data_IF_644113063268
#
_entry.id   IF_644113063268
#
_cell.length_a   1.000
_cell.length_b   1.000
_cell.length_c   1.000
_cell.angle_alpha   90.00
_cell.angle_beta   90.00
_cell.angle_gamma   90.00
#
_symmetry.space_group_name_H-M   'P 1'
#
loop_
_entity.id
_entity.type
_entity.pdbx_description
1 polymer ?
#
# COMPACT_ATOMS: atom_id res chain seq x y z
N UNK A 1 2.15 -3.42 -2.38
CA UNK A 1 2.93 -2.72 -3.81
C UNK A 1 2.58 -3.87 -4.74
N UNK A 2 3.08 -4.57 -4.29
CA UNK A 2 3.43 -6.42 -5.85
C UNK A 2 1.77 -6.23 -6.23
N UNK A 3 0.63 -6.37 -5.49
CA UNK A 3 -0.64 -6.63 -5.83
C UNK A 3 -0.95 -5.17 -7.25
N UNK A 4 -0.88 -4.51 -6.89
CA UNK A 4 -1.31 -2.99 -7.72
C UNK A 4 -0.52 -3.83 -9.14
N UNK A 5 0.84 -3.82 -8.79
CA UNK A 5 1.58 -4.10 -10.24
C UNK A 5 1.31 -5.15 -10.82
N UNK A 6 0.95 -6.34 -10.35
CA UNK A 6 0.32 -7.10 -11.21
C UNK A 6 -0.79 -7.21 -11.64
N UNK A 7 -2.17 -5.92 -11.35
CA UNK A 7 -2.79 -5.79 -12.11
C UNK A 7 -2.51 -4.82 -13.41
N UNK A 8 -1.41 -3.96 -13.06
CA UNK A 8 -1.35 -3.61 -14.20
C UNK A 8 -0.59 -4.45 -15.14
N UNK A 9 0.89 -5.22 -14.96
CA UNK A 9 1.47 -5.94 -15.95
C UNK A 9 0.41 -6.88 -16.42
N UNK A 10 -0.64 -7.76 -15.81
CA UNK A 10 -1.51 -8.82 -15.82
C UNK A 10 -2.23 -8.70 -17.07
N UNK A 11 -2.70 -6.64 -16.95
CA UNK A 11 -3.54 -6.68 -18.01
C UNK A 11 -2.81 -5.99 -19.40
N UNK A 12 -1.97 -4.78 -18.66
CA UNK A 12 -1.46 -4.48 -20.24
C UNK A 12 -0.11 -5.32 -20.62
N UNK A 13 0.68 -6.43 -20.44
CA UNK A 13 1.39 -7.71 -21.37
C UNK A 13 0.33 -8.25 -22.03
N UNK A 14 -0.82 -8.66 -21.57
CA UNK A 14 -1.54 -9.72 -22.05
C UNK A 14 -2.28 -8.73 -23.06
N UNK A 15 -2.51 -7.05 -22.68
CA UNK A 15 -3.66 -6.52 -24.35
C UNK A 15 -2.41 -6.36 -25.21
N UNK A 16 -0.64 -5.94 -24.80
CA UNK A 16 0.04 -6.16 -25.93
C UNK A 16 0.37 -7.56 -26.78
N UNK A 17 0.14 -8.37 -26.07
CA UNK A 17 0.31 -9.97 -26.48
C UNK A 17 -0.86 -10.14 -27.69
N UNK A 18 -2.11 -9.81 -27.16
CA UNK A 18 -3.29 -9.89 -27.78
C UNK A 18 -3.16 -8.98 -29.43
N UNK A 19 -2.76 -7.55 -29.52
CA UNK A 19 -2.56 -7.44 -30.47
C UNK A 19 -1.44 -7.73 -31.35
N UNK A 20 -0.43 -8.34 -30.87
CA UNK A 20 0.25 -9.33 -31.77
C UNK A 20 -0.24 -10.27 -32.13
N UNK A 21 -1.55 -10.54 -31.79
CA UNK A 21 -2.11 -12.65 -32.05
C UNK A 21 -1.68 -13.10 -31.50
N UNK A 22 -1.23 -13.17 -29.94
CA UNK A 22 -0.34 -14.07 -29.55
C UNK A 22 -1.69 -14.59 -28.44
N UNK A 23 -2.07 -15.70 -28.46
CA UNK A 23 -3.10 -16.09 -27.32
C UNK A 23 -2.43 -17.29 -26.35
N UNK A 24 -1.11 -17.72 -26.43
CA UNK A 24 -0.47 -18.17 -25.08
C UNK A 24 0.27 -17.15 -24.46
N UNK A 25 -0.10 -17.18 -23.33
CA UNK A 25 1.54 -16.85 -22.06
C UNK A 25 1.94 -18.19 -21.49
N UNK A 26 3.49 -18.17 -21.55
CA UNK A 26 4.35 -18.84 -20.65
C UNK A 26 4.47 -18.40 -19.75
N UNK A 27 3.69 -18.20 -19.11
CA UNK A 27 3.79 -17.56 -17.28
C UNK A 27 4.21 -19.04 -16.29
N UNK A 28 5.62 -17.90 -15.70
CA UNK A 28 6.33 -18.76 -15.00
C UNK A 28 6.14 -18.94 -13.49
N UNK A 29 4.87 -17.70 -13.13
CA UNK A 29 4.19 -17.93 -11.27
C UNK A 29 4.67 -19.06 -10.80
N UNK A 30 5.18 -19.21 -9.64
CA UNK A 30 5.11 -20.88 -9.03
C UNK A 30 4.15 -21.02 -8.33
N UNK A 31 3.57 -22.40 -8.50
CA UNK A 31 2.28 -22.80 -7.82
C UNK A 31 1.71 -22.65 -6.38
N UNK A 32 2.61 -22.38 -5.57
CA UNK A 32 2.77 -22.08 -4.29
C UNK A 32 2.47 -20.40 -3.73
N UNK A 33 2.55 -19.13 -4.70
CA UNK A 33 2.59 -18.34 -4.80
C UNK A 33 1.14 -17.38 -4.84
N UNK A 34 1.16 -16.09 -4.72
CA UNK A 34 0.15 -15.56 -4.80
C UNK A 34 -0.48 -15.12 -6.26
N UNK A 35 0.63 -14.89 -7.06
CA UNK A 35 1.17 -14.47 -8.97
C UNK A 35 0.20 -14.87 -9.26
N UNK A 36 0.27 -16.34 -9.77
CA UNK A 36 -0.32 -17.65 -10.28
C UNK A 36 -1.68 -16.91 -10.61
N UNK A 37 -2.44 -17.07 -9.23
CA UNK A 37 -4.21 -16.55 -9.60
C UNK A 37 -3.93 -15.35 -9.89
N UNK A 38 -3.50 -14.04 -9.31
CA UNK A 38 -3.68 -12.99 -10.20
C UNK A 38 -3.23 -12.89 -11.70
N UNK A 39 -2.28 -13.61 -11.76
CA UNK A 39 -2.49 -12.99 -13.51
C UNK A 39 -3.26 -14.00 -13.75
N UNK A 40 -3.07 -14.82 -13.21
CA UNK A 40 -4.65 -15.89 -14.36
C UNK A 40 -5.79 -14.98 -14.34
N UNK A 41 -6.29 -14.47 -13.36
CA UNK A 41 -7.51 -14.17 -13.46
C UNK A 41 -7.48 -12.55 -14.13
N UNK A 42 -6.46 -11.76 -13.90
CA UNK A 42 -6.17 -10.42 -15.01
C UNK A 42 -5.98 -10.89 -16.41
N UNK A 43 -5.29 -11.57 -16.99
CA UNK A 43 -4.94 -12.67 -17.88
C UNK A 43 -6.06 -12.74 -19.16
N UNK A 44 -7.18 -13.58 -18.58
CA UNK A 44 -8.22 -14.14 -18.71
C UNK A 44 -9.56 -13.24 -19.07
N UNK A 45 -9.50 -11.96 -18.12
CA UNK A 45 -10.10 -10.90 -18.18
C UNK A 45 -10.21 -10.26 -19.40
N UNK A 46 -8.83 -10.16 -19.44
CA UNK A 46 -8.16 -8.96 -20.26
C UNK A 46 -8.38 -9.79 -21.98
N UNK A 47 -7.66 -11.29 -22.07
CA UNK A 47 -8.32 -11.94 -23.48
C UNK A 47 -8.67 -13.18 -22.74
N UNK A 48 -10.25 -13.29 -23.14
CA UNK A 48 -10.86 -13.94 -22.68
C UNK A 48 -10.39 -15.95 -23.69
N UNK A 49 -9.75 -15.41 -24.50
CA UNK A 49 -8.86 -16.70 -25.54
C UNK A 49 -7.70 -17.19 -24.78
N UNK A 50 -6.93 -16.41 -23.83
CA UNK A 50 -6.03 -16.59 -23.23
C UNK A 50 -5.50 -18.32 -22.58
N UNK A 51 -4.91 -18.79 -23.28
CA UNK A 51 -3.94 -20.22 -23.09
C UNK A 51 -2.88 -19.69 -22.21
N UNK A 52 -2.62 -20.49 -20.94
CA UNK A 52 -1.48 -20.39 -20.26
C UNK A 52 -0.99 -21.69 -19.78
N UNK A 53 0.28 -21.35 -20.60
CA UNK A 53 1.69 -22.43 -20.32
C UNK A 53 2.10 -22.05 -19.15
N UNK A 54 2.22 -23.24 -18.56
CA UNK A 54 3.41 -23.34 -17.09
C UNK A 54 4.09 -24.19 -17.20
N UNK A 55 5.77 -23.74 -17.84
CA UNK A 55 6.89 -24.58 -18.13
C UNK A 55 6.68 -25.61 -16.58
N UNK A 56 6.65 -25.36 -15.91
CA UNK A 56 7.11 -26.78 -14.25
C UNK A 56 6.26 -27.20 -14.16
N UNK A 57 4.87 -27.70 -15.28
CA UNK A 57 3.92 -29.14 -15.66
C UNK A 57 4.88 -29.68 -16.14
N UNK A 58 5.67 -28.97 -17.73
CA UNK A 58 6.19 -29.79 -18.78
C UNK A 58 7.41 -31.06 -17.98
N UNK A 59 6.95 -31.95 -17.84
CA UNK A 59 8.68 -32.60 -17.86
C UNK A 59 10.46 -32.52 -18.24
N UNK A 60 9.84 -32.13 -20.25
CA UNK A 60 11.10 -31.70 -20.32
C UNK A 60 11.49 -30.70 -19.86
N UNK A 61 10.65 -29.15 -19.70
CA UNK A 61 11.49 -28.70 -19.22
C UNK A 61 12.06 -28.60 -17.27
N UNK A 62 11.41 -29.14 -16.60
CA UNK A 62 11.93 -29.46 -15.17
C UNK A 62 13.09 -30.13 -15.40
N UNK A 63 13.71 -31.31 -16.32
CA UNK A 63 14.60 -32.11 -16.72
C UNK A 63 15.87 -31.64 -17.27
N UNK A 64 15.46 -30.28 -17.97
CA UNK A 64 16.48 -29.52 -18.43
C UNK A 64 16.83 -28.44 -17.59
N UNK A 65 15.94 -27.37 -16.86
CA UNK A 65 16.03 -26.57 -16.38
C UNK A 65 15.08 -26.12 -15.47
N UNK A 66 15.15 -27.29 -14.50
CA UNK A 66 14.28 -27.53 -13.31
C UNK A 66 15.02 -26.22 -11.82
N UNK A 67 16.31 -26.22 -12.11
CA UNK A 67 17.21 -25.13 -11.26
C UNK A 67 18.18 -24.14 -11.74
N UNK A 68 18.07 -23.35 -10.82
CA UNK A 68 19.23 -22.18 -11.57
C UNK A 68 20.51 -22.22 -11.85
N UNK A 69 21.42 -23.39 -11.31
CA UNK A 69 22.53 -23.94 -12.02
C UNK A 69 22.22 -24.61 -13.29
N UNK A 70 21.58 -25.14 -13.32
CA UNK A 70 20.75 -25.78 -14.67
C UNK A 70 20.63 -24.85 -16.12
N UNK A 71 19.29 -23.90 -15.77
CA UNK A 71 19.26 -22.87 -16.63
C UNK A 71 20.79 -21.87 -16.98
N UNK A 72 21.33 -21.98 -15.76
CA UNK A 72 22.96 -20.78 -16.19
C UNK A 72 23.71 -21.67 -17.29
N UNK A 73 23.79 -23.17 -17.05
CA UNK A 73 24.51 -24.13 -17.94
C UNK A 73 23.91 -24.31 -19.05
N UNK A 74 22.64 -24.10 -19.58
CA UNK A 74 22.08 -23.99 -20.63
C UNK A 74 22.31 -22.86 -21.68
N UNK A 75 21.92 -21.77 -20.52
CA UNK A 75 22.80 -20.54 -21.56
C UNK A 75 23.63 -20.59 -21.94
N UNK A 76 25.13 -21.20 -21.25
CA UNK A 76 26.90 -21.35 -21.68
C UNK A 76 26.59 -22.13 -22.42
N UNK A 77 25.72 -23.25 -22.33
CA UNK A 77 25.50 -24.25 -23.27
C UNK A 77 25.00 -23.60 -25.49
N UNK A 78 24.32 -22.77 -25.18
CA UNK A 78 23.66 -21.80 -26.00
C UNK A 78 24.91 -20.81 -26.49
N UNK A 79 25.97 -20.43 -25.82
CA UNK A 79 26.90 -19.65 -26.34
C UNK A 79 26.65 -18.05 -25.70
N UNK A 80 25.60 -17.83 -24.95
CA UNK A 80 25.33 -17.14 -24.34
C UNK A 80 26.42 -16.84 -22.56
N UNK A 81 27.06 -15.83 -22.90
CA UNK A 81 27.92 -15.90 -21.27
C UNK A 81 26.86 -15.17 -20.03
N UNK A 82 26.26 -16.20 -19.83
CA UNK A 82 25.32 -15.34 -18.29
C UNK A 82 25.85 -15.59 -17.29
N UNK A 83 25.88 -14.20 -16.47
CA UNK A 83 26.84 -14.30 -15.09
C UNK A 83 25.43 -14.18 -14.28
N UNK A 84 25.35 -15.30 -13.44
CA UNK A 84 25.04 -15.45 -12.32
C UNK A 84 24.87 -14.17 -11.25
N UNK A 85 24.27 -13.89 -11.16
CA UNK A 85 23.99 -12.59 -9.72
C UNK A 85 24.86 -13.26 -8.79
N UNK A 86 25.28 -12.62 -8.13
CA UNK A 86 25.75 -12.82 -6.44
C UNK A 86 24.73 -13.51 -5.33
N UNK A 87 24.73 -14.31 -5.01
CA UNK A 87 23.76 -15.44 -4.44
C UNK A 87 23.08 -14.28 -3.28
N UNK A 88 21.85 -14.19 -3.10
CA UNK A 88 21.67 -12.89 -1.92
C UNK A 88 20.62 -13.84 -1.04
N UNK A 89 20.50 -13.32 0.40
CA UNK A 89 20.20 -14.03 1.70
C UNK A 89 18.77 -13.92 1.27
N UNK A 90 17.77 -13.18 0.35
CA UNK A 90 16.70 -13.51 0.04
C UNK A 90 16.31 -13.07 -1.46
N UNK A 91 15.42 -13.29 -1.85
CA UNK A 91 14.20 -12.81 -3.29
C UNK A 91 13.62 -11.31 -2.62
N UNK A 92 13.67 -10.98 -3.58
CA UNK A 92 13.31 -9.24 -4.01
C UNK A 92 12.47 -9.15 -5.81
N UNK A 93 10.99 -8.39 -5.21
CA UNK A 93 10.19 -8.09 -6.03
C UNK A 93 10.10 -6.41 -5.89
N UNK A 94 10.02 -5.84 -7.15
CA UNK A 94 10.11 -4.06 -7.04
C UNK A 94 9.39 -3.86 -8.26
N UNK A 95 8.55 -2.58 -7.82
CA UNK A 95 8.19 -1.84 -9.09
C UNK A 95 8.52 0.01 -8.62
N UNK A 96 8.14 0.99 -8.65
CA UNK A 96 8.18 2.09 -8.83
C UNK A 96 7.35 2.61 -7.36
N UNK A 97 6.30 1.67 -7.11
CA UNK A 97 5.74 2.04 -5.81
C UNK A 97 5.84 1.34 -4.60
N UNK A 98 6.99 0.49 -4.72
CA UNK A 98 7.95 -0.22 -3.91
C UNK A 98 8.67 -1.50 -3.97
N UNK A 99 9.43 -2.04 -3.32
CA UNK A 99 10.29 -3.23 -3.05
C UNK A 99 9.51 -4.20 -1.70
N UNK A 100 10.18 -5.46 -2.20
CA UNK A 100 9.15 -6.38 -1.23
C UNK A 100 10.13 -7.65 -1.41
N UNK A 101 10.93 -7.78 0.10
CA UNK A 101 12.07 -8.90 0.25
C UNK A 101 11.27 -9.94 0.94
N UNK A 102 11.41 -10.86 0.46
CA UNK A 102 10.64 -12.22 0.99
C UNK A 102 11.90 -13.76 0.76
N UNK A 103 11.43 -14.99 1.29
CA UNK A 103 12.31 -16.15 1.28
C UNK A 103 13.34 -16.47 1.99
N UNK A 104 14.03 -17.71 1.81
CA UNK A 104 15.32 -17.78 2.06
C UNK A 104 15.30 -17.36 3.68
N UNK A 105 16.43 -16.39 4.14
CA UNK A 105 16.86 -15.95 5.43
C UNK A 105 16.05 -15.54 6.50
N UNK A 106 14.81 -14.91 5.38
CA UNK A 106 13.77 -14.08 5.81
C UNK A 106 12.29 -14.93 6.06
N UNK A 107 12.69 -16.07 6.21
CA UNK A 107 11.55 -17.39 6.52
C UNK A 107 11.68 -17.40 8.17
N UNK A 108 12.81 -17.60 8.73
CA UNK A 108 13.27 -17.26 9.82
C UNK A 108 12.69 -16.12 10.74
N UNK A 109 11.82 -16.08 11.51
CA UNK A 109 11.22 -15.32 12.21
C UNK A 109 12.11 -14.44 12.91
N UNK A 110 13.78 -15.18 13.59
CA UNK A 110 14.97 -14.53 14.51
C UNK A 110 15.86 -13.89 13.39
N UNK A 111 15.22 -14.01 12.02
CA UNK A 111 16.28 -12.94 11.09
C UNK A 111 15.63 -11.62 11.14
N UNK A 112 15.96 -10.95 10.86
CA UNK A 112 15.45 -9.11 10.98
C UNK A 112 15.87 -8.12 9.73
N UNK A 113 15.05 -7.19 9.73
CA UNK A 113 15.59 -6.21 8.95
C UNK A 113 17.01 -5.78 8.27
N UNK A 114 17.69 -5.94 9.31
CA UNK A 114 19.05 -5.73 9.32
C UNK A 114 19.85 -6.46 8.35
N UNK A 115 19.20 -7.54 7.92
CA UNK A 115 20.14 -8.72 6.77
C UNK A 115 20.25 -7.63 5.39
N UNK A 116 18.92 -7.21 5.03
CA UNK A 116 18.35 -6.26 4.12
C UNK A 116 18.88 -5.57 3.77
N UNK A 117 19.80 -5.61 2.64
CA UNK A 117 19.94 -4.15 1.17
C UNK A 117 18.64 -3.75 1.09
N UNK A 118 17.91 -2.39 1.59
CA UNK A 118 17.00 -1.50 0.86
C UNK A 118 17.66 -1.17 -0.49
N UNK A 119 16.43 -0.89 -2.02
CA UNK A 119 16.99 -0.72 -2.77
C UNK A 119 15.96 0.59 -3.09
N UNK A 120 15.25 1.37 -2.41
CA UNK A 120 14.27 2.12 -2.46
C UNK A 120 14.74 3.15 -1.52
N UNK A 121 16.10 2.76 -0.56
CA UNK A 121 16.06 3.97 0.38
C UNK A 121 17.79 3.61 1.34
N UNK A 122 17.57 4.44 2.75
CA UNK A 122 19.16 3.55 3.45
C UNK A 122 18.75 3.38 4.40
N UNK A 123 19.93 2.57 4.90
CA UNK A 123 19.48 1.59 6.33
C UNK A 123 19.48 2.20 7.52
N UNK A 124 18.08 3.21 7.37
CA UNK A 124 18.30 3.70 8.76
C UNK A 124 18.21 3.09 10.46
N UNK A 125 18.52 2.25 10.29
CA UNK A 125 18.51 1.29 11.27
C UNK A 125 20.41 1.40 12.19
N UNK A 126 21.02 1.64 10.87
CA UNK A 126 22.57 1.74 11.05
C UNK A 126 22.62 2.86 11.69
N UNK A 127 23.65 3.04 12.76
CA UNK A 127 24.08 4.24 13.11
C UNK A 127 24.91 5.05 12.35
N UNK A 128 25.75 4.27 11.58
CA UNK A 128 26.86 4.79 10.80
C UNK A 128 26.06 5.78 9.48
N UNK A 129 24.93 5.62 9.25
CA UNK A 129 24.43 6.17 8.24
C UNK A 129 23.84 7.71 8.67
N UNK A 130 24.23 8.65 8.29
CA UNK A 130 23.85 9.46 8.50
C UNK A 130 22.75 10.49 8.02
N UNK A 131 21.64 10.32 8.75
CA UNK A 131 20.09 11.01 8.34
C UNK A 131 20.07 12.62 9.11
N UNK A 132 20.21 13.55 8.28
CA UNK A 132 19.58 15.13 8.74
C UNK A 132 18.00 14.82 8.85
N UNK A 133 17.77 15.44 9.83
CA UNK A 133 16.03 16.19 9.92
C UNK A 133 15.60 16.94 8.12
N UNK A 134 15.11 16.48 7.93
CA UNK A 134 14.00 16.90 6.79
C UNK A 134 12.66 17.81 6.73
N UNK A 135 12.16 18.81 6.48
CA UNK A 135 10.78 19.55 6.36
C UNK A 135 10.58 19.14 5.05
N UNK A 136 9.45 18.31 4.73
CA UNK A 136 8.97 18.39 3.70
C UNK A 136 7.43 18.55 3.59
N UNK A 137 6.79 19.30 3.02
CA UNK A 137 5.18 20.02 2.51
C UNK A 137 5.11 19.19 1.36
N UNK A 138 3.43 18.63 1.31
CA UNK A 138 2.84 17.39 0.34
C UNK A 138 1.54 18.22 0.08
N UNK A 139 1.36 18.55 -1.17
CA UNK A 139 0.05 19.56 -1.68
C UNK A 139 -0.57 18.24 -2.27
N UNK A 140 -2.38 18.21 -2.06
CA UNK A 140 -3.25 18.07 -2.60
C UNK A 140 -3.95 18.74 -3.92
N UNK A 141 -4.85 18.80 -4.72
CA UNK A 141 -6.20 18.58 -4.69
C UNK A 141 -6.75 17.37 -5.62
N UNK A 142 -8.16 17.97 -5.01
CA UNK A 142 -8.80 16.65 -5.18
C UNK A 142 -8.94 15.34 -4.53
N UNK A 143 -7.50 14.82 -3.96
CA UNK A 143 -7.18 13.52 -3.61
C UNK A 143 -5.72 13.08 -4.26
N UNK A 144 -5.47 14.01 -5.63
CA UNK A 144 -4.47 14.02 -6.22
C UNK A 144 -3.16 14.62 -5.58
N UNK A 145 -2.21 14.40 -5.67
CA UNK A 145 -1.10 15.03 -4.86
C UNK A 145 -0.25 15.55 -6.52
N UNK A 146 -0.41 16.97 -6.62
CA UNK A 146 0.04 17.32 -6.96
C UNK A 146 1.33 18.34 -6.92
N UNK A 147 1.91 18.43 -5.67
CA UNK A 147 3.24 19.64 -5.71
C UNK A 147 3.72 18.69 -4.13
N UNK A 148 5.38 18.83 -4.17
CA UNK A 148 6.08 18.47 -2.97
C UNK A 148 7.06 19.69 -2.74
N UNK A 149 7.18 20.38 -1.23
CA UNK A 149 7.89 21.10 -1.12
C UNK A 149 8.12 23.42 -2.10
N UNK A 150 6.44 23.12 -2.68
CA UNK A 150 6.29 23.94 -3.49
C UNK A 150 6.65 23.85 -4.53
N UNK A 151 7.24 22.56 -5.13
CA UNK A 151 7.14 22.28 -6.32
C UNK A 151 6.48 22.07 -7.28
N UNK A 152 5.34 22.32 -8.22
CA UNK A 152 4.47 21.41 -8.85
C UNK A 152 4.81 20.78 -9.76
N UNK A 153 4.15 19.17 -9.62
CA UNK A 153 4.41 18.36 -10.97
C UNK A 153 3.38 18.17 -11.96
N UNK A 154 3.42 18.08 -13.45
CA UNK A 154 2.35 17.99 -14.01
C UNK A 154 2.44 16.43 -14.63
N UNK A 155 3.04 15.65 -14.03
CA UNK A 155 3.68 14.29 -14.69
C UNK A 155 3.46 13.54 -13.03
N UNK A 156 2.78 12.48 -12.88
CA UNK A 156 2.19 11.85 -11.88
C UNK A 156 3.83 10.67 -11.30
N UNK A 157 4.11 10.04 -12.44
CA UNK A 157 5.67 9.39 -12.29
C UNK A 157 6.72 10.26 -11.76
N UNK A 158 7.20 11.69 -12.30
CA UNK A 158 7.79 11.92 -11.88
C UNK A 158 7.45 13.12 -9.94
N UNK A 159 6.72 13.10 -9.63
CA UNK A 159 5.65 13.39 -8.56
C UNK A 159 6.14 12.29 -7.80
N UNK A 160 5.72 10.70 -7.87
CA UNK A 160 6.05 9.85 -7.45
C UNK A 160 7.38 9.37 -6.97
N UNK A 161 8.17 9.68 -8.52
CA UNK A 161 9.90 9.50 -8.35
C UNK A 161 10.35 10.40 -7.23
N UNK A 162 9.59 11.51 -6.87
CA UNK A 162 10.39 12.33 -5.86
C UNK A 162 9.98 12.02 -4.93
N UNK A 163 8.80 11.67 -4.07
CA UNK A 163 8.23 11.54 -3.12
C UNK A 163 9.36 10.11 -2.53
N UNK A 164 9.56 8.98 -3.64
CA UNK A 164 10.25 8.24 -3.25
C UNK A 164 12.13 8.57 -2.78
N UNK A 165 12.31 9.53 -3.27
CA UNK A 165 13.89 10.52 -3.10
C UNK A 165 13.60 10.88 -1.60
N UNK A 166 12.61 11.76 -1.32
CA UNK A 166 12.25 12.17 0.00
C UNK A 166 11.90 10.96 0.97
N UNK A 167 10.88 10.19 1.01
CA UNK A 167 11.23 9.10 1.71
C UNK A 167 12.06 8.24 1.99
N UNK A 168 12.93 8.17 0.98
CA UNK A 168 13.81 7.18 0.56
C UNK A 168 14.96 7.86 0.95
N UNK A 169 15.53 8.68 1.62
CA UNK A 169 17.05 9.51 2.48
C UNK A 169 16.16 8.99 4.09
N UNK A 170 15.27 9.06 4.29
CA UNK A 170 14.92 8.63 5.38
C UNK A 170 14.36 6.79 5.92
N UNK A 171 14.21 6.33 5.34
CA UNK A 171 14.28 4.90 4.93
C UNK A 171 12.49 4.88 5.30
N UNK A 172 11.83 5.56 5.18
CA UNK A 172 10.13 5.90 5.72
C UNK A 172 9.89 4.43 5.22
N UNK A 173 8.74 4.19 5.68
CA UNK A 173 7.66 3.23 5.20
C UNK A 173 7.91 1.87 4.89
N UNK A 174 9.55 1.17 5.60
CA UNK A 174 9.69 0.18 5.71
C UNK A 174 9.17 -0.34 6.99
N UNK A 175 8.76 -1.61 6.36
CA UNK A 175 8.18 -2.84 7.65
C UNK A 175 8.22 -4.30 7.54
N UNK A 176 8.08 -4.86 8.34
CA UNK A 176 7.74 -6.26 8.27
C UNK A 176 6.39 -6.96 9.10
N UNK A 177 6.11 -7.77 7.94
CA UNK A 177 5.08 -7.95 8.17
C UNK A 177 4.83 -10.03 7.88
N UNK A 178 3.86 -10.49 8.94
CA UNK A 178 3.37 -12.05 8.54
C UNK A 178 1.94 -11.36 7.87
N UNK A 179 1.98 -11.98 6.55
CA UNK A 179 0.70 -11.53 6.06
C UNK A 179 -0.16 -12.87 5.55
N UNK A 180 -1.29 -13.28 4.62
CA UNK A 180 -1.64 -14.34 4.85
C UNK A 180 -2.70 -14.86 3.37
N UNK A 181 -1.63 -15.57 2.91
CA UNK A 181 -1.37 -15.84 1.60
C UNK A 181 -3.02 -16.28 0.99
N UNK A 182 -3.34 -16.07 0.01
CA UNK A 182 -4.91 -15.99 -0.65
C UNK A 182 -5.13 -17.59 -0.60
N UNK A 183 -3.91 -18.49 -0.69
CA UNK A 183 -4.44 -20.23 -0.60
C UNK A 183 -4.60 -20.63 1.52
N UNK A 184 -4.49 -19.21 2.16
CA UNK A 184 -4.41 -19.82 3.72
C UNK A 184 -3.55 -20.29 4.32
N UNK A 185 -2.17 -19.81 3.88
CA UNK A 185 -1.24 -20.08 4.46
C UNK A 185 -0.15 -18.44 4.63
N UNK A 186 0.74 -18.98 5.89
CA UNK A 186 1.26 -17.81 6.46
C UNK A 186 2.22 -17.24 5.28
N UNK A 187 2.82 -16.10 5.41
CA UNK A 187 4.27 -15.86 4.47
C UNK A 187 4.74 -14.58 5.35
N UNK A 188 5.92 -14.30 5.25
CA UNK A 188 6.59 -13.26 6.10
C UNK A 188 7.10 -12.49 4.86
N UNK A 189 7.41 -10.94 4.95
CA UNK A 189 8.41 -9.92 4.09
C UNK A 189 8.32 -9.14 4.77
N UNK A 190 9.16 -8.36 4.06
CA UNK A 190 10.10 -7.01 4.72
C UNK A 190 9.67 -6.42 3.40
N UNK A 191 9.22 -5.04 3.58
CA UNK A 191 8.77 -4.21 2.54
C UNK A 191 9.71 -2.67 2.21
N UNK A 192 8.93 -2.23 1.73
CA UNK A 192 9.54 -0.77 1.32
C UNK A 192 8.80 0.42 0.37
N UNK A 193 8.12 0.72 0.52
CA UNK A 193 7.54 2.06 0.12
C UNK A 193 7.09 3.67 0.48
N UNK A 194 8.52 3.98 0.38
CA UNK A 194 8.87 5.51 0.76
C UNK A 194 7.82 6.25 0.31
N UNK A 195 8.18 6.74 -0.83
CA UNK A 195 7.05 7.12 -1.59
C UNK A 195 5.27 7.27 -1.61
N UNK A 196 4.74 6.54 -1.54
CA UNK A 196 3.74 6.11 -1.04
C UNK A 196 3.68 5.96 0.77
N UNK A 197 4.42 6.15 1.47
CA UNK A 197 3.89 6.01 2.93
C UNK A 197 4.44 7.78 2.95
N UNK A 198 5.41 8.39 2.66
CA UNK A 198 5.10 9.99 2.50
C UNK A 198 3.39 10.57 2.25
N UNK A 199 2.97 10.29 0.93
CA UNK A 199 1.46 10.89 0.59
C UNK A 199 0.63 10.11 1.38
N UNK A 200 0.65 8.94 1.93
CA UNK A 200 -0.46 8.47 2.90
C UNK A 200 -0.04 9.33 4.15
N UNK A 201 0.68 9.38 4.85
CA UNK A 201 0.66 9.98 6.12
C UNK A 201 0.13 11.58 5.56
N UNK A 202 0.35 12.29 4.63
CA UNK A 202 -0.19 13.72 4.31
C UNK A 202 -1.70 13.38 4.07
N UNK A 203 -2.15 12.73 2.94
CA UNK A 203 -3.67 12.33 2.63
C UNK A 203 -4.49 12.17 3.58
N UNK A 204 -4.28 11.21 4.99
CA UNK A 204 -5.16 10.93 5.64
C UNK A 204 -4.92 11.96 7.02
N UNK A 205 -3.75 12.37 7.09
CA UNK A 205 -3.87 13.82 7.85
C UNK A 205 -4.85 14.99 7.54
N UNK A 206 -4.96 15.17 6.09
CA UNK A 206 -6.23 16.05 5.63
C UNK A 206 -7.21 15.19 5.34
N UNK A 207 -7.62 14.06 5.38
CA UNK A 207 -8.39 13.35 5.81
C UNK A 207 -9.17 13.48 7.08
N UNK A 208 -8.62 13.61 8.17
CA UNK A 208 -8.94 13.58 9.57
C UNK A 208 -9.37 15.07 9.85
N UNK A 209 -8.93 15.88 9.24
CA UNK A 209 -9.40 17.36 9.04
C UNK A 209 -10.55 17.82 8.43
N UNK A 210 -10.80 16.94 7.53
CA UNK A 210 -11.97 17.44 6.41
C UNK A 210 -13.12 16.60 6.68
N UNK A 211 -13.28 15.53 7.00
CA UNK A 211 -14.23 14.19 6.72
C UNK A 211 -14.78 13.94 7.98
N UNK A 212 -16.60 13.85 8.54
CA UNK A 212 -16.84 13.70 9.20
C UNK A 212 -16.69 12.25 9.99
N UNK A 213 -16.27 11.94 11.21
CA UNK A 213 -16.35 10.63 11.60
C UNK A 213 -16.92 9.21 11.09
N UNK A 214 -18.38 9.09 10.77
CA UNK A 214 -19.34 8.18 9.86
C UNK A 214 -18.59 7.80 8.52
N UNK A 215 -18.30 9.23 8.03
CA UNK A 215 -17.16 8.93 6.42
C UNK A 215 -15.77 8.68 6.80
N UNK A 216 -15.13 8.54 7.66
CA UNK A 216 -13.94 8.11 7.82
C UNK A 216 -14.29 6.84 8.30
N UNK A 217 -15.20 6.34 9.34
CA UNK A 217 -15.53 4.73 9.67
C UNK A 217 -15.72 4.25 8.02
N UNK A 218 -16.30 4.66 7.38
CA UNK A 218 -16.52 3.87 6.11
C UNK A 218 -15.35 3.65 5.12
N UNK A 219 -14.63 4.98 5.47
CA UNK A 219 -13.54 4.93 4.42
C UNK A 219 -12.38 3.69 4.96
N UNK A 220 -12.15 3.73 6.28
CA UNK A 220 -11.29 2.66 6.60
C UNK A 220 -12.02 0.82 6.64
N UNK A 221 -13.06 0.77 6.83
CA UNK A 221 -14.16 -0.20 6.44
C UNK A 221 -13.39 -0.72 5.03
N UNK A 222 -14.10 -0.05 4.49
CA UNK A 222 -13.95 -0.16 2.93
C UNK A 222 -12.33 0.06 2.23
N UNK A 223 -11.73 0.45 2.58
CA UNK A 223 -10.70 0.34 2.09
C UNK A 223 -9.49 -0.99 2.60
N UNK A 224 -9.81 -1.62 4.04
CA UNK A 224 -9.26 -3.03 4.18
C UNK A 224 -10.37 -3.78 3.78
N UNK A 225 -11.50 -3.75 3.09
CA UNK A 225 -11.98 -4.90 2.01
C UNK A 225 -11.73 -4.62 0.85
N UNK A 226 -11.53 -3.49 0.28
CA UNK A 226 -10.77 -3.17 -1.24
C UNK A 226 -9.19 -3.50 -1.06
N UNK A 227 -8.36 -3.46 -0.25
CA UNK A 227 -7.39 -3.91 -0.03
C UNK A 227 -7.15 -5.61 -0.02
N UNK A 228 -8.10 -6.80 0.86
CA UNK A 228 -8.52 -8.07 0.38
C UNK A 228 -8.37 -8.14 -1.01
N UNK A 229 -9.42 -7.56 -1.67
CA UNK A 229 -10.11 -8.19 -3.12
C UNK A 229 -8.48 -7.58 -3.84
N UNK A 230 -7.92 -6.30 -3.79
CA UNK A 230 -6.90 -6.10 -4.53
C UNK A 230 -5.67 -7.60 -4.15
N UNK A 231 -5.10 -8.35 -2.95
CA UNK A 231 -4.44 -8.93 -2.58
C UNK A 231 -4.51 -9.96 -3.55
N UNK A 232 -6.09 -10.51 -3.64
CA UNK A 232 -6.66 -11.38 -4.26
C UNK A 232 -6.62 -11.39 -5.56
N UNK A 233 -6.31 -10.57 -6.41
CA UNK A 233 -5.35 -10.22 -7.90
C UNK A 233 -7.47 -9.83 -8.10
N UNK A 234 -8.57 -9.21 -7.57
CA UNK A 234 -9.69 -8.89 -7.95
C UNK A 234 -9.92 -7.54 -8.33
N UNK A 235 -8.91 -6.90 -8.25
CA UNK A 235 -8.77 -5.67 -8.36
C UNK A 235 -10.07 -4.88 -9.98
N UNK A 236 -10.19 -5.51 -10.43
CA UNK A 236 -11.53 -4.72 -11.46
C UNK A 236 -12.99 -5.33 -11.45
N UNK A 237 -12.82 -6.59 -10.14
CA UNK A 237 -13.91 -7.08 -10.00
C UNK A 237 -15.21 -5.79 -9.32
N UNK A 238 -16.62 -5.96 -10.14
CA UNK A 238 -17.23 -5.04 -9.74
C UNK A 238 -17.66 -5.31 -8.31
N UNK A 239 -17.09 -5.79 -7.16
CA UNK A 239 -17.39 -5.71 -5.72
C UNK A 239 -16.16 -4.57 -5.08
N UNK A 240 -14.69 -4.44 -6.06
CA UNK A 240 -13.59 -3.35 -6.01
C UNK A 240 -13.92 -2.28 -6.79
N UNK A 241 -14.82 -2.45 -7.70
CA UNK A 241 -15.18 -1.12 -8.64
C UNK A 241 -16.14 -0.31 -7.53
N UNK A 242 -16.96 -1.21 -7.24
CA UNK A 242 -17.93 -0.42 -5.99
C UNK A 242 -17.48 0.38 -4.71
N UNK A 243 -16.32 -0.04 -4.35
CA UNK A 243 -15.46 0.24 -3.22
C UNK A 243 -14.60 1.32 -3.39
N UNK A 244 -13.85 1.05 -4.80
CA UNK A 244 -13.07 2.63 -5.15
C UNK A 244 -13.56 3.65 -5.61
N UNK A 245 -14.64 3.39 -6.72
CA UNK A 245 -15.47 4.83 -7.19
C UNK A 245 -15.83 5.82 -6.06
N UNK A 246 -16.59 4.65 -4.68
CA UNK A 246 -17.02 5.43 -3.75
C UNK A 246 -16.00 6.06 -3.11
N UNK A 247 -14.82 5.49 -2.77
CA UNK A 247 -13.44 5.75 -2.38
C UNK A 247 -12.62 7.09 -3.00
N UNK A 248 -13.10 7.42 -4.19
CA UNK A 248 -12.18 8.21 -4.96
C UNK A 248 -13.32 9.51 -5.26
N UNK A 249 -14.46 8.98 -5.43
CA UNK A 249 -15.89 10.13 -5.51
C UNK A 249 -16.03 11.19 -4.26
N UNK A 250 -16.58 10.48 -3.47
CA UNK A 250 -17.37 10.79 -1.64
C UNK A 250 -15.88 11.42 -0.71
N UNK A 251 -14.80 10.75 -1.30
CA UNK A 251 -13.69 11.00 -0.02
C UNK A 251 -12.65 11.90 -0.54
N UNK A 252 -12.26 11.03 -1.39
CA UNK A 252 -10.95 11.99 -2.31
C UNK A 252 -11.56 13.22 -2.92
N UNK A 253 -12.04 13.53 -3.53
CA UNK A 253 -12.51 14.72 -3.99
C UNK A 253 -12.56 16.41 -3.41
N UNK A 254 -12.77 15.77 -1.96
CA UNK A 254 -12.35 17.08 -0.80
C UNK A 254 -11.59 16.80 -0.54
N UNK A 255 -10.07 16.38 -0.92
CA UNK A 255 -9.01 16.21 -0.32
C UNK A 255 -8.08 17.08 -1.15
N UNK A 256 -8.19 18.50 -0.76
CA UNK A 256 -7.87 19.74 -1.48
C UNK A 256 -7.23 20.55 -0.17
N UNK A 257 -5.58 20.50 -0.34
CA UNK A 257 -4.96 20.80 0.96
C UNK A 257 -3.19 20.39 0.90
N UNK A 258 -2.58 20.84 2.02
CA UNK A 258 -1.20 21.33 2.46
C UNK A 258 -0.87 20.77 4.04
N UNK A 259 -0.18 19.68 3.39
CA UNK A 259 0.90 19.14 5.25
C UNK A 259 2.05 18.92 5.32
N UNK A 260 2.53 20.00 6.14
CA UNK A 260 4.02 19.74 6.50
C UNK A 260 4.65 19.07 7.45
N UNK A 261 5.90 18.02 7.20
CA UNK A 261 6.20 17.10 8.10
C UNK A 261 7.66 17.47 8.35
N UNK A 262 8.07 17.35 9.21
CA UNK A 262 9.60 16.60 9.83
C UNK A 262 10.05 15.63 10.06
N UNK A 263 10.57 14.64 8.53
CA UNK A 263 11.20 13.51 8.54
C UNK A 263 12.51 13.00 8.82
N UNK A 264 12.82 12.36 9.84
CA UNK A 264 13.86 11.65 10.93
C UNK A 264 14.51 10.40 10.29
N UNK A 265 14.35 9.08 11.53
CA UNK A 265 15.28 7.71 10.63
C UNK A 265 13.50 6.97 11.30
N UNK A 266 13.76 6.59 9.89
CA UNK A 266 12.63 5.21 9.39
C UNK A 266 11.46 6.07 9.29
N UNK A 267 10.19 5.52 10.12
CA UNK A 267 8.93 5.38 10.54
C UNK A 267 9.03 7.33 11.61
N UNK A 268 9.82 7.66 12.22
CA UNK A 268 9.95 8.49 13.05
C UNK A 268 9.84 9.56 11.78
N UNK A 269 8.73 10.73 12.45
CA UNK A 269 7.95 11.79 12.00
C UNK A 269 7.08 13.00 12.64
N UNK A 270 7.39 14.13 12.05
CA UNK A 270 6.40 15.06 13.10
C UNK A 270 5.56 15.62 11.81
N UNK A 271 4.33 15.86 12.33
CA UNK A 271 3.25 17.00 11.46
C UNK A 271 3.71 18.26 12.78
N UNK A 272 4.18 18.95 11.37
CA UNK A 272 4.70 20.17 11.61
C UNK A 272 3.27 21.20 10.97
N UNK A 273 2.34 21.27 10.18
CA UNK A 273 1.57 22.17 9.68
C UNK A 273 0.62 21.35 9.05
N UNK A 274 -1.30 21.87 8.70
CA UNK A 274 -2.06 21.21 8.10
C UNK A 274 -2.69 22.41 7.61
N UNK A 275 -3.14 22.80 5.96
CA UNK A 275 -4.01 23.49 5.78
C UNK A 275 -4.90 22.97 4.59
N UNK A 276 -5.79 23.28 4.79
CA UNK A 276 -7.05 23.50 4.05
C UNK A 276 -7.78 24.57 3.85
N UNK A 277 -8.33 24.64 3.00
CA UNK A 277 -10.15 25.45 2.57
C UNK A 277 -11.44 24.80 2.96
N UNK A 278 -11.18 23.55 3.18
CA UNK A 278 -12.14 22.52 3.23
C UNK A 278 -12.23 21.61 4.30
N UNK A 279 -11.10 22.55 5.55
CA UNK A 279 -11.72 21.85 6.62
C UNK A 279 -12.42 21.83 7.50
N UNK A 280 -13.38 21.04 8.39
CA UNK A 280 -13.97 21.18 8.99
C UNK A 280 -14.09 21.44 10.78
N UNK A 281 -12.99 21.07 11.10
CA UNK A 281 -11.79 21.79 11.96
C UNK A 281 -12.05 22.99 12.14
N UNK A 282 -12.33 23.51 13.18
CA UNK A 282 -12.35 25.01 13.10
C UNK A 282 -12.51 25.75 14.64
N UNK A 283 -11.80 25.59 15.18
CA UNK A 283 -11.50 26.12 16.46
C UNK A 283 -12.04 27.00 17.67
N UNK A 284 -12.90 28.07 16.32
CA UNK A 284 -13.51 29.22 16.85
C UNK A 284 -14.48 29.43 17.03
N UNK A 285 -14.99 27.67 16.14
CA UNK A 285 -16.80 27.76 16.24
C UNK A 285 -16.91 27.02 17.77
N UNK A 286 -15.60 26.54 18.66
CA UNK A 286 -15.83 25.99 20.15
C UNK A 286 -15.56 26.45 21.19
N UNK A 287 -15.41 27.92 20.81
CA UNK A 287 -14.81 29.39 21.72
C UNK A 287 -15.80 28.86 22.98
N UNK A 288 -14.76 29.01 24.31
CA UNK A 288 -15.99 28.63 25.57
C UNK A 288 -15.79 30.70 25.92
N UNK A 289 -14.56 30.67 25.40
CA UNK A 289 -14.96 32.68 25.65
C UNK A 289 -16.54 33.01 25.23
N UNK A 290 -15.95 34.62 26.49
CA UNK A 290 -17.59 35.21 25.96
C UNK A 290 -17.87 35.33 25.04
N UNK A 291 -18.86 35.14 23.90
CA UNK A 291 -19.24 35.13 22.32
C UNK A 291 -20.23 34.35 21.87
N UNK A 292 -20.91 34.32 21.05
CA UNK A 292 -22.05 33.97 20.07
C UNK A 292 -21.43 32.26 20.45
N UNK A 293 -21.68 31.38 21.04
CA UNK A 293 -22.33 30.08 21.09
C UNK A 293 -22.83 29.57 20.26
N UNK A 294 -22.43 27.87 20.15
CA UNK A 294 -23.04 27.59 19.11
C UNK A 294 -24.83 26.33 19.63
N UNK A 295 -24.40 26.58 20.89
CA UNK A 295 -25.05 25.43 22.17
C UNK A 295 -24.39 25.99 23.54
N UNK A 296 -25.78 25.84 24.52
CA UNK A 296 -25.69 26.26 25.87
C UNK A 296 -25.07 25.07 26.74
N UNK A 297 -24.79 25.25 27.98
CA UNK A 297 -24.66 24.20 28.61
C UNK A 297 -26.16 23.07 29.09
N UNK A 298 -27.16 24.07 29.17
CA UNK A 298 -28.81 23.28 29.51
C UNK A 298 -28.68 22.18 28.30
N UNK A 299 -28.31 22.42 26.73
CA UNK A 299 -28.37 21.98 25.71
C UNK A 299 -27.80 20.46 25.89
N UNK A 300 -26.25 20.65 26.12
CA UNK A 300 -25.61 19.47 26.69
C UNK A 300 -25.79 18.69 27.89
N UNK A 301 -26.85 19.27 28.66
CA UNK A 301 -27.04 18.41 30.16
C UNK A 301 -28.68 18.05 29.49
N UNK A 302 -29.26 18.06 28.17
CA UNK A 302 -30.36 17.50 27.97
C UNK A 302 -29.98 16.56 26.68
N UNK A 303 -28.93 16.63 26.09
CA UNK A 303 -28.52 15.41 25.31
C UNK A 303 -28.02 14.45 26.31
N UNK A 304 -27.37 14.27 26.92
CA UNK A 304 -27.32 13.35 28.11
C UNK A 304 -28.08 12.95 28.83
N UNK A 305 -29.43 13.74 28.75
CA UNK A 305 -30.74 12.61 29.60
C UNK A 305 -30.96 11.84 29.06
N UNK A 306 -30.67 11.62 27.47
CA UNK A 306 -31.58 10.62 26.33
C UNK A 306 -30.53 9.91 26.15
N UNK A 307 -29.69 9.46 27.15
CA UNK A 307 -28.94 8.18 26.97
C UNK A 307 -29.22 7.34 28.17
N UNK A 308 -29.78 7.70 29.13
CA UNK A 308 -30.35 6.91 30.07
C UNK A 308 -30.82 5.86 30.41
N UNK A 309 -31.83 5.37 29.69
CA UNK A 309 -32.29 4.16 29.09
C UNK A 309 -31.56 3.12 28.56
N UNK A 310 -30.66 3.77 27.49
CA UNK A 310 -29.96 2.43 27.46
C UNK A 310 -28.87 2.24 28.33
N UNK A 311 -28.38 3.00 28.96
CA UNK A 311 -27.47 3.03 30.27
C UNK A 311 -28.12 1.83 31.06
N UNK A 312 -28.94 1.95 31.13
CA UNK A 312 -30.07 1.02 32.58
C UNK A 312 -29.82 -0.25 31.79
N UNK A 313 -30.54 -0.62 30.90
CA UNK A 313 -29.77 -1.55 30.08
C UNK A 313 -28.89 -2.41 29.84
N UNK A 314 -28.09 -1.25 30.09
CA UNK A 314 -26.59 -1.73 29.64
C UNK A 314 -26.00 -2.71 31.07
N UNK A 315 -26.45 -1.49 32.01
CA UNK A 315 -26.42 -2.20 33.49
C UNK A 315 -27.18 -3.60 33.67
N UNK A 316 -28.05 -3.87 33.14
CA UNK A 316 -28.79 -4.99 33.73
C UNK A 316 -28.11 -6.13 33.00
N UNK A 317 -27.55 -6.19 31.69
CA UNK A 317 -26.88 -6.67 30.75
C UNK A 317 -25.69 -7.48 31.83
N UNK A 318 -25.02 -6.43 32.03
CA UNK A 318 -23.91 -6.51 32.98
C UNK A 318 -23.87 -7.45 34.33
N UNK A 319 -25.33 -7.52 34.79
CA UNK A 319 -25.44 -8.23 36.06
C UNK A 319 -25.46 -9.69 35.43
N UNK A 320 -25.99 -9.72 34.48
CA UNK A 320 -26.46 -11.43 33.89
C UNK A 320 -25.32 -12.04 33.15
N UNK A 321 -23.87 -11.13 32.44
CA UNK A 321 -22.59 -11.40 32.18
C UNK A 321 -22.41 -12.19 33.44
N UNK A 322 -22.22 -11.54 34.72
CA UNK A 322 -21.55 -11.94 35.83
C UNK A 322 -22.24 -12.90 37.00
N UNK A 323 -23.45 -14.32 36.75
CA UNK A 323 -23.85 -15.07 36.70
C UNK A 323 -23.65 -16.20 35.86
#
# INVERSE_FOLDING_TARGET
TTPLGRAVTGTMLVAAMKEDGVNIWGDGSTYKGNDIERFYRYGLLTNAELQIYKPWLDSDFIDELGGRHEMSEFMIACGFDYKMSVEKAYSTDSNMLGATHEAKDLEFLNSSVKIVNPIMGVKFWDENVKIPAEEVTVRFEQGHPVALNGKTFADDVEMMLEANRIGGRHGLGMSDQIENRIIEAKSRGIYEAPGMALLHIAYERLLTGIHNEDTIEQYHAHGRQLGRLLYQGRWFDSQALMLRDSLQRWVASQITGEVTLELRRGNDYSILNTVSDNLTYKAERLTMEKGDSMFTAEDRIGQLTMRNLDITDTREKLFGYAQ
#
